data_IF_877015702111
#
_entry.id   IF_877015702111
#
_cell.length_a   1.000
_cell.length_b   1.000
_cell.length_c   1.000
_cell.angle_alpha   90.00
_cell.angle_beta   90.00
_cell.angle_gamma   90.00
#
_symmetry.space_group_name_H-M   'P 1'
#
loop_
_entity.id
_entity.type
_entity.pdbx_description
1 polymer ?
#
# COMPACT_ATOMS: atom_id res chain seq x y z
N UNK A 1 -9.14 6.91 -20.98
CA UNK A 1 -9.29 8.33 -19.79
C UNK A 1 -10.56 8.92 -19.95
N UNK A 2 -11.67 9.65 -19.48
CA UNK A 2 -12.70 9.94 -19.49
C UNK A 2 -12.51 11.33 -18.89
N UNK A 3 -13.81 11.95 -19.66
CA UNK A 3 -13.73 13.34 -19.16
C UNK A 3 -15.17 13.56 -18.95
N UNK A 4 -15.76 12.62 -18.54
CA UNK A 4 -17.63 12.86 -18.39
C UNK A 4 -17.41 11.72 -17.05
N UNK A 5 -17.12 11.76 -16.42
CA UNK A 5 -17.31 11.21 -15.20
C UNK A 5 -17.43 9.68 -15.24
N UNK A 6 -16.79 9.03 -15.91
CA UNK A 6 -17.30 7.71 -16.32
C UNK A 6 -18.23 7.45 -17.33
N UNK A 7 -18.90 8.25 -17.99
CA UNK A 7 -20.13 7.94 -18.95
C UNK A 7 -19.41 7.52 -20.18
N UNK A 8 -18.35 8.06 -20.54
CA UNK A 8 -17.74 7.27 -21.34
C UNK A 8 -15.73 7.29 -21.52
N UNK A 9 -15.30 6.04 -21.75
CA UNK A 9 -14.09 6.22 -22.24
C UNK A 9 -13.37 6.15 -23.55
N UNK A 10 -12.49 6.93 -23.67
CA UNK A 10 -11.63 7.02 -24.83
C UNK A 10 -10.75 5.64 -25.14
N UNK A 11 -10.77 5.41 -26.18
CA UNK A 11 -9.83 3.59 -26.71
C UNK A 11 -8.21 4.34 -25.43
N UNK A 12 -7.98 3.29 -24.81
CA UNK A 12 -7.00 3.41 -23.98
C UNK A 12 -5.64 3.10 -24.96
N UNK A 13 -4.65 3.82 -24.76
CA UNK A 13 -3.23 4.05 -25.27
C UNK A 13 -2.02 2.85 -24.88
N UNK A 14 -2.47 1.58 -24.83
CA UNK A 14 -1.68 0.26 -23.76
C UNK A 14 -0.47 0.42 -24.18
N UNK A 15 0.41 1.40 -24.97
CA UNK A 15 1.63 1.16 -25.40
C UNK A 15 2.57 2.28 -24.56
N UNK A 16 2.70 1.84 -23.36
CA UNK A 16 3.76 3.08 -22.84
C UNK A 16 5.05 2.60 -21.74
N UNK A 17 4.85 0.69 -21.83
CA UNK A 17 5.68 0.57 -20.83
C UNK A 17 7.15 0.46 -21.47
N UNK A 18 8.02 1.47 -21.24
CA UNK A 18 9.73 1.65 -21.46
C UNK A 18 10.27 0.78 -21.09
N UNK A 19 9.95 -0.38 -20.52
CA UNK A 19 10.68 -1.53 -20.65
C UNK A 19 9.84 -2.85 -20.49
N UNK A 20 10.80 -4.02 -20.85
CA UNK A 20 10.11 -5.69 -20.73
C UNK A 20 9.67 -6.09 -19.70
N UNK A 21 9.37 -6.97 -19.21
CA UNK A 21 8.47 -7.80 -18.28
C UNK A 21 8.19 -6.86 -17.17
N UNK A 22 7.24 -5.82 -17.43
CA UNK A 22 6.42 -5.36 -16.11
C UNK A 22 5.04 -5.71 -15.93
N UNK A 23 4.79 -5.63 -15.06
CA UNK A 23 3.94 -6.18 -13.96
C UNK A 23 3.41 -4.47 -13.37
N UNK A 24 2.03 -4.20 -14.04
CA UNK A 24 1.39 -2.57 -14.60
C UNK A 24 0.26 -2.88 -13.09
N UNK A 25 0.81 -1.86 -11.88
CA UNK A 25 -0.27 -2.44 -10.83
C UNK A 25 -0.78 -0.95 -10.16
N UNK A 26 -0.28 0.08 -9.81
CA UNK A 26 -0.44 1.57 -9.53
C UNK A 26 -0.71 2.41 -10.03
N UNK A 27 -1.41 3.78 -10.24
CA UNK A 27 -1.39 4.56 -10.39
C UNK A 27 -2.13 6.07 -9.43
N UNK A 28 -1.41 7.32 -9.02
CA UNK A 28 -1.99 7.77 -8.54
C UNK A 28 -1.84 9.40 -9.28
N UNK A 29 -2.91 10.49 -8.84
CA UNK A 29 -3.06 11.88 -9.62
C UNK A 29 -2.66 12.59 -8.78
N UNK A 30 -2.17 13.91 -9.55
CA UNK A 30 -2.41 15.16 -8.91
C UNK A 30 -3.52 15.98 -8.38
N UNK A 31 -4.20 16.80 -8.20
CA UNK A 31 -4.99 17.49 -8.02
C UNK A 31 -5.18 18.40 -9.35
N UNK A 32 -5.05 17.80 -10.42
CA UNK A 32 -5.47 19.07 -11.15
C UNK A 32 -5.00 17.35 -12.43
N UNK A 33 -6.10 18.05 -14.00
CA UNK A 33 -6.97 17.30 -15.29
C UNK A 33 -5.77 16.09 -16.14
N UNK A 34 -4.71 16.61 -15.78
CA UNK A 34 -3.35 16.59 -16.69
C UNK A 34 -1.89 15.64 -16.28
N UNK A 35 -2.11 15.55 -14.76
CA UNK A 35 -0.79 14.82 -14.18
C UNK A 35 -0.99 13.74 -13.48
N UNK A 36 -0.77 12.66 -13.95
CA UNK A 36 -0.99 10.81 -13.97
C UNK A 36 0.25 10.35 -13.51
N UNK A 37 0.37 9.68 -12.38
CA UNK A 37 1.64 9.04 -12.05
C UNK A 37 1.70 7.53 -12.31
N UNK A 38 2.06 6.77 -13.11
CA UNK A 38 1.90 5.16 -12.82
C UNK A 38 3.36 4.79 -12.73
N UNK A 39 3.20 4.03 -11.87
CA UNK A 39 3.84 2.95 -11.28
C UNK A 39 3.82 1.44 -11.93
N UNK A 40 5.32 0.74 -12.81
CA UNK A 40 5.24 -0.55 -12.89
C UNK A 40 6.59 -0.90 -12.03
N UNK A 41 6.72 -1.98 -12.21
CA UNK A 41 7.72 -3.38 -12.08
C UNK A 41 8.22 -4.32 -12.99
N UNK A 42 9.60 -4.44 -13.23
CA UNK A 42 10.31 -5.04 -14.10
C UNK A 42 11.02 -6.24 -13.18
N UNK A 43 9.79 -7.32 -13.33
CA UNK A 43 9.40 -8.60 -12.49
C UNK A 43 11.04 -9.66 -13.29
N UNK A 44 10.78 -9.32 -14.39
CA UNK A 44 11.80 -10.20 -15.02
C UNK A 44 13.13 -10.37 -15.02
N UNK A 45 13.70 -9.05 -15.10
CA UNK A 45 14.97 -8.67 -15.18
C UNK A 45 16.30 -8.16 -13.87
N UNK A 46 15.42 -6.48 -13.47
CA UNK A 46 16.17 -5.84 -12.80
C UNK A 46 15.74 -5.85 -11.32
N UNK A 47 14.19 -6.30 -11.10
CA UNK A 47 13.53 -5.83 -10.05
C UNK A 47 13.54 -4.34 -9.87
N UNK A 48 13.45 -3.59 -10.71
CA UNK A 48 13.43 -2.02 -10.78
C UNK A 48 12.12 -1.56 -10.97
N UNK A 49 11.43 -0.50 -9.77
CA UNK A 49 10.43 -0.32 -9.63
C UNK A 49 10.35 1.64 -10.40
N UNK A 50 9.33 1.91 -11.68
CA UNK A 50 9.47 2.62 -12.47
C UNK A 50 8.24 3.41 -12.31
N UNK A 51 8.95 4.80 -12.11
CA UNK A 51 7.53 5.78 -11.81
C UNK A 51 7.23 6.24 -13.14
N UNK A 52 6.45 6.81 -13.97
CA UNK A 52 6.34 7.60 -15.41
C UNK A 52 5.02 8.26 -15.37
N UNK A 53 5.13 9.47 -15.48
CA UNK A 53 4.04 10.52 -15.68
C UNK A 53 3.65 10.90 -17.17
N UNK A 54 2.17 10.87 -16.91
CA UNK A 54 1.31 11.74 -18.15
C UNK A 54 0.85 12.74 -17.74
N UNK A 55 1.08 13.89 -18.96
CA UNK A 55 0.51 15.44 -18.98
C UNK A 55 -0.37 15.93 -19.34
N UNK A 56 -1.47 14.36 -19.63
CA UNK A 56 -2.31 14.31 -20.63
C UNK A 56 -3.79 13.72 -19.93
N UNK A 57 -4.21 13.51 -18.77
CA UNK A 57 -5.05 12.87 -18.02
C UNK A 57 -4.77 11.22 -17.81
N UNK A 58 -4.00 10.90 -17.92
CA UNK A 58 -3.43 9.45 -18.36
C UNK A 58 -3.88 8.67 -19.48
N UNK A 59 -3.77 9.41 -20.87
CA UNK A 59 -3.75 9.15 -22.13
C UNK A 59 -2.66 8.63 -22.34
N UNK A 60 -1.70 9.31 -22.31
CA UNK A 60 0.04 8.71 -22.50
C UNK A 60 0.84 9.07 -21.41
N UNK A 61 1.73 7.90 -21.25
CA UNK A 61 2.75 7.83 -20.53
C UNK A 61 4.17 8.23 -21.36
N UNK A 62 4.56 9.33 -21.42
CA UNK A 62 5.72 9.50 -22.27
C UNK A 62 6.94 10.50 -21.59
N UNK A 63 6.45 11.00 -20.22
CA UNK A 63 6.99 12.22 -19.72
C UNK A 63 7.65 11.32 -18.27
N UNK A 64 8.60 12.09 -17.70
CA UNK A 64 8.87 11.92 -16.52
C UNK A 64 9.50 10.10 -16.37
N UNK A 65 10.20 9.47 -16.86
CA UNK A 65 10.58 8.29 -16.31
C UNK A 65 11.61 8.47 -14.93
N UNK A 66 11.26 7.65 -13.87
CA UNK A 66 12.19 7.51 -12.70
C UNK A 66 12.54 6.05 -12.59
N UNK A 67 13.25 5.78 -11.86
CA UNK A 67 14.03 4.70 -11.24
C UNK A 67 13.39 4.88 -9.73
N UNK A 68 12.51 4.08 -9.03
CA UNK A 68 12.46 4.61 -7.87
C UNK A 68 13.75 3.36 -6.32
N UNK A 69 14.20 2.39 -6.96
CA UNK A 69 15.37 2.05 -6.01
C UNK A 69 16.74 2.25 -6.39
N UNK A 70 17.06 3.32 -5.52
CA UNK A 70 18.21 3.90 -5.87
C UNK A 70 19.66 3.64 -5.87
N UNK A 71 20.83 3.16 -5.97
CA UNK A 71 22.12 2.64 -6.13
C UNK A 71 22.46 2.32 -4.71
N UNK A 72 22.10 3.01 -3.46
CA UNK A 72 22.64 2.54 -2.78
C UNK A 72 21.54 1.44 -1.37
N UNK A 73 20.47 1.39 -2.35
CA UNK A 73 19.40 0.11 -1.78
C UNK A 73 19.23 -1.15 -2.76
N UNK A 74 19.57 -0.86 -4.34
CA UNK A 74 19.27 -1.89 -5.21
C UNK A 74 20.24 -3.22 -4.94
N UNK A 75 21.38 -3.28 -3.99
CA UNK A 75 21.94 -4.47 -3.79
C UNK A 75 21.20 -5.58 -2.77
N UNK A 76 20.37 -4.44 -2.37
CA UNK A 76 19.26 -5.37 -0.94
C UNK A 76 17.99 -5.97 -1.81
N UNK A 77 17.43 -4.86 -2.49
CA UNK A 77 16.41 -5.36 -3.37
C UNK A 77 16.27 -5.69 -4.32
N UNK A 78 17.21 -5.81 -5.42
CA UNK A 78 17.09 -6.02 -6.89
C UNK A 78 17.29 -7.60 -6.56
N UNK A 79 17.70 -8.17 -7.76
CA UNK A 79 17.73 -10.23 -7.72
C UNK A 79 18.78 -9.98 -7.05
N UNK A 80 18.60 -11.70 -6.59
CA UNK A 80 17.59 -12.49 -6.82
C UNK A 80 16.69 -12.46 -5.80
N UNK A 81 16.48 -11.85 -4.94
CA UNK A 81 14.81 -12.25 -3.95
C UNK A 81 14.27 -11.09 -4.76
N UNK A 82 14.58 -9.80 -5.13
CA UNK A 82 13.86 -9.09 -5.52
C UNK A 82 13.01 -7.81 -4.51
N UNK A 83 11.83 -7.41 -4.86
CA UNK A 83 10.75 -6.47 -4.12
C UNK A 83 9.01 -6.78 -4.50
N UNK A 84 8.67 -6.60 -3.73
CA UNK A 84 7.23 -6.02 -3.98
C UNK A 84 6.54 -4.72 -3.64
N UNK A 85 6.32 -4.13 -4.62
CA UNK A 85 6.03 -2.88 -4.69
C UNK A 85 4.50 -2.82 -4.22
N UNK A 86 4.48 -1.70 -3.19
CA UNK A 86 2.74 -1.16 -3.23
C UNK A 86 2.33 0.32 -4.27
N UNK A 87 1.03 0.84 -3.74
CA UNK A 87 0.65 1.64 -4.42
C UNK A 87 1.98 3.15 -4.18
N UNK A 88 2.35 3.86 -5.50
CA UNK A 88 2.52 4.79 -5.44
C UNK A 88 1.56 6.06 -5.23
N UNK A 89 2.23 7.19 -4.01
CA UNK A 89 1.35 8.04 -4.04
C UNK A 89 1.67 9.72 -4.07
N UNK A 90 0.74 10.38 -4.50
CA UNK A 90 1.15 11.40 -4.54
C UNK A 90 0.74 12.11 -3.59
N UNK A 91 1.87 13.49 -2.76
CA UNK A 91 0.84 14.14 -1.91
C UNK A 91 -0.01 15.38 -2.31
N UNK A 92 -1.13 15.26 -1.60
CA UNK A 92 -1.93 16.10 -2.10
C UNK A 92 -2.64 17.26 -0.91
N UNK A 93 -1.55 17.21 0.21
CA UNK A 93 -2.02 17.91 1.25
C UNK A 93 -1.56 19.55 0.92
N UNK A 94 -1.69 20.41 1.52
CA UNK A 94 -1.80 22.07 1.17
C UNK A 94 -0.62 22.17 2.12
N UNK A 95 0.62 21.54 2.08
CA UNK A 95 2.07 21.64 2.47
C UNK A 95 3.04 21.94 1.35
N UNK A 96 4.75 22.71 2.00
CA UNK A 96 5.38 22.94 1.05
C UNK A 96 5.49 21.45 0.31
N UNK A 97 5.16 20.32 0.97
CA UNK A 97 5.52 18.24 -0.08
C UNK A 97 4.24 18.19 -0.96
N UNK A 98 3.43 19.29 -1.24
CA UNK A 98 2.27 19.09 -2.07
C UNK A 98 3.38 18.78 -3.42
N UNK A 99 2.98 17.51 -4.41
CA UNK A 99 3.55 16.78 -5.56
C UNK A 99 4.88 15.92 -5.74
N UNK A 100 5.06 15.78 -4.04
CA UNK A 100 5.86 15.12 -3.31
C UNK A 100 5.66 13.46 -3.53
N UNK A 101 6.27 12.39 -4.07
CA UNK A 101 5.52 11.00 -4.55
C UNK A 101 6.57 10.53 -3.58
N UNK A 102 5.61 9.18 -3.10
CA UNK A 102 5.99 8.02 -2.42
C UNK A 102 5.52 7.11 -2.89
N UNK A 103 6.80 6.03 -3.16
CA UNK A 103 6.59 4.65 -3.63
C UNK A 103 6.71 3.97 -2.18
N UNK A 104 5.84 3.14 -1.88
CA UNK A 104 6.10 2.03 -0.74
C UNK A 104 6.36 1.13 -1.57
N UNK A 105 7.73 -0.15 -0.54
CA UNK A 105 7.93 -1.32 -1.05
C UNK A 105 8.60 -2.28 0.09
N UNK A 106 8.66 -3.65 -0.60
CA UNK A 106 9.35 -4.62 1.08
C UNK A 106 10.20 -5.06 -0.12
N UNK A 107 11.19 -5.56 0.68
CA UNK A 107 12.23 -6.70 0.38
C UNK A 107 13.33 -6.84 1.32
N UNK A 108 14.47 -7.66 0.81
CA UNK A 108 15.52 -8.08 1.69
C UNK A 108 16.31 -6.54 2.67
N UNK A 109 16.35 -6.86 4.17
CA UNK A 109 17.38 -5.52 4.66
C UNK A 109 18.39 -5.36 4.42
N UNK A 110 19.31 -6.15 3.38
CA UNK A 110 20.37 -6.02 2.80
C UNK A 110 21.05 -6.86 1.77
N UNK A 111 21.89 -6.72 1.34
CA UNK A 111 22.24 -7.63 0.49
C UNK A 111 22.77 -9.45 1.14
N UNK A 112 23.47 -9.37 2.12
CA UNK A 112 23.34 -10.84 2.72
C UNK A 112 22.10 -11.86 2.26
N UNK A 113 20.75 -10.79 3.20
CA UNK A 113 19.28 -11.80 2.93
C UNK A 113 18.86 -11.74 1.47
N UNK A 114 19.06 -10.92 0.34
CA UNK A 114 19.16 -10.86 -0.92
C UNK A 114 18.88 -12.07 -1.51
N UNK A 115 20.95 -12.48 -0.98
CA UNK A 115 21.35 -13.40 -1.71
C UNK A 115 20.79 -15.11 -1.52
N UNK A 116 19.63 -15.06 -0.78
CA UNK A 116 19.44 -16.12 0.08
C UNK A 116 18.02 -16.91 -1.24
N UNK A 117 17.75 -15.53 -2.19
CA UNK A 117 16.57 -15.91 -3.60
C UNK A 117 15.58 -16.65 -2.38
N UNK A 118 14.72 -15.96 -1.59
CA UNK A 118 13.35 -16.57 -0.98
C UNK A 118 12.50 -15.42 -0.13
N UNK A 119 11.27 -15.49 -0.44
CA UNK A 119 10.63 -14.10 -0.41
C UNK A 119 10.62 -14.53 1.43
N UNK A 120 10.82 -15.39 2.30
CA UNK A 120 11.18 -15.42 3.61
C UNK A 120 12.14 -14.27 4.42
N UNK A 121 12.89 -13.99 3.16
CA UNK A 121 13.58 -13.11 3.78
C UNK A 121 13.54 -11.29 3.26
N UNK A 122 11.94 -11.12 2.39
CA UNK A 122 11.67 -9.86 2.69
C UNK A 122 11.60 -9.53 3.80
N UNK A 123 12.52 -8.90 4.84
CA UNK A 123 12.73 -8.88 6.14
C UNK A 123 12.64 -7.17 6.29
N UNK A 124 12.21 -6.73 5.18
CA UNK A 124 12.13 -4.58 5.52
C UNK A 124 11.28 -4.28 4.75
N UNK A 125 10.65 -2.68 5.31
CA UNK A 125 10.13 -2.27 4.37
C UNK A 125 10.62 -1.07 4.26
N UNK A 126 10.03 -0.17 2.61
CA UNK A 126 10.79 0.85 2.35
C UNK A 126 9.98 1.91 1.89
N UNK A 127 10.33 2.81 1.62
CA UNK A 127 9.63 4.38 1.01
C UNK A 127 10.89 4.92 -0.08
N UNK A 128 10.69 5.00 -1.07
CA UNK A 128 11.23 5.49 -2.18
C UNK A 128 10.89 6.86 -2.47
N UNK A 129 11.49 8.06 -1.81
CA UNK A 129 10.79 9.45 -2.03
C UNK A 129 11.26 10.38 -3.12
N UNK A 130 10.55 11.12 -3.82
CA UNK A 130 10.79 12.14 -4.87
C UNK A 130 10.37 12.75 -4.07
N UNK A 131 11.34 14.20 -4.07
CA UNK A 131 10.57 15.28 -3.60
C UNK A 131 10.77 16.31 -4.37
N UNK A 132 10.12 17.71 -4.03
CA UNK A 132 10.33 18.86 -5.42
C UNK A 132 9.76 18.80 -6.81
N UNK A 133 9.27 17.72 -7.16
CA UNK A 133 8.67 17.52 -8.12
C UNK A 133 8.08 18.69 -8.95
N UNK A 134 8.66 18.77 -9.72
CA UNK A 134 8.17 19.57 -10.64
C UNK A 134 7.49 19.16 -11.88
N UNK A 135 6.39 20.44 -12.49
CA UNK A 135 5.35 19.57 -13.46
C UNK A 135 6.25 19.91 -14.53
N UNK A 136 6.94 20.89 -14.39
CA UNK A 136 7.88 21.64 -16.21
C UNK A 136 9.24 21.23 -16.19
N UNK A 137 9.68 20.38 -15.60
CA UNK A 137 10.82 19.71 -15.19
C UNK A 137 10.17 17.94 -15.69
N UNK A 138 10.78 17.32 -16.48
CA UNK A 138 10.27 15.77 -16.69
C UNK A 138 10.85 14.32 -15.21
N UNK A 139 12.36 15.66 -14.60
CA UNK A 139 13.12 14.96 -13.90
C UNK A 139 12.54 14.05 -12.79
N UNK A 140 12.23 12.47 -12.53
CA UNK A 140 11.75 12.10 -11.27
C UNK A 140 13.16 11.78 -10.71
N UNK A 141 13.52 12.11 -9.37
CA UNK A 141 14.80 11.29 -8.55
C UNK A 141 14.32 11.11 -7.28
N UNK A 142 14.56 9.98 -7.04
CA UNK A 142 13.86 8.92 -5.91
C UNK A 142 15.13 8.97 -4.46
N UNK A 143 15.01 8.66 -3.48
CA UNK A 143 15.80 8.15 -2.71
C UNK A 143 15.37 7.46 -1.95
N UNK A 144 15.99 6.13 -1.03
CA UNK A 144 15.39 5.37 -0.64
C UNK A 144 15.56 5.11 0.73
N UNK A 145 14.28 5.07 1.54
CA UNK A 145 14.50 5.28 2.73
C UNK A 145 13.73 3.65 3.69
N UNK A 146 14.17 3.39 4.85
CA UNK A 146 14.37 2.09 5.37
C UNK A 146 12.86 2.79 6.36
N UNK A 147 11.93 2.11 5.97
CA UNK A 147 11.05 2.07 7.43
C UNK A 147 11.23 1.44 8.49
N UNK A 148 11.28 -0.17 8.53
CA UNK A 148 11.50 -0.99 9.19
C UNK A 148 12.00 -1.92 8.84
N UNK A 149 12.81 -2.95 9.84
CA UNK A 149 13.68 -4.14 9.79
C UNK A 149 13.19 -5.52 10.47
N UNK A 150 12.63 -6.45 10.08
CA UNK A 150 12.89 -7.64 11.21
C UNK A 150 14.34 -7.74 11.91
N UNK A 151 15.83 -7.44 11.29
CA UNK A 151 16.86 -7.66 11.77
C UNK A 151 17.49 -7.93 10.75
N UNK A 152 18.55 -7.74 10.37
CA UNK A 152 19.51 -7.79 9.20
C UNK A 152 20.33 -9.21 9.36
N UNK A 153 19.88 -9.83 8.63
CA UNK A 153 20.65 -11.78 8.53
C UNK A 153 19.45 -12.49 9.15
N UNK A 154 18.61 -11.73 9.39
CA UNK A 154 17.09 -12.83 9.89
C UNK A 154 15.80 -13.06 9.26
N UNK A 155 15.25 -13.70 9.36
CA UNK A 155 13.35 -13.65 8.73
C UNK A 155 12.83 -12.94 9.71
N UNK A 156 11.59 -12.23 9.58
CA UNK A 156 10.55 -11.56 10.04
C UNK A 156 10.04 -12.93 11.49
N UNK A 157 9.60 -12.32 12.76
CA UNK A 157 9.30 -13.03 13.69
C UNK A 157 8.29 -14.24 13.46
N UNK A 158 7.56 -13.59 12.21
CA UNK A 158 6.09 -15.05 11.99
C UNK A 158 6.73 -16.29 10.61
N UNK A 159 8.26 -16.09 10.73
CA UNK A 159 8.74 -16.71 9.81
C UNK A 159 8.99 -16.81 7.66
N UNK A 160 7.06 -15.76 7.90
CA UNK A 160 7.28 -15.24 6.66
C UNK A 160 7.69 -13.86 6.82
N UNK A 161 8.38 -13.47 5.14
CA UNK A 161 8.80 -12.65 4.52
C UNK A 161 7.47 -11.33 4.82
N UNK A 162 7.46 -10.38 4.71
CA UNK A 162 6.65 -8.62 4.48
C UNK A 162 6.31 -8.91 2.99
N UNK A 163 6.27 -9.44 2.28
CA UNK A 163 5.37 -9.93 1.02
C UNK A 163 3.74 -10.05 0.75
N UNK A 164 3.29 -10.25 1.72
CA UNK A 164 1.36 -10.67 1.91
C UNK A 164 1.19 -9.81 0.98
N UNK A 165 1.38 -9.57 -0.05
CA UNK A 165 0.93 -8.12 -0.90
C UNK A 165 -0.64 -7.14 -0.64
N UNK A 166 -0.20 -6.04 -0.88
CA UNK A 166 0.95 -5.41 -0.83
C UNK A 166 1.64 -4.64 0.29
N UNK A 167 2.62 -4.28 0.56
CA UNK A 167 2.50 -2.75 1.32
C UNK A 167 1.70 -1.91 1.13
N UNK A 168 1.06 -0.96 1.90
CA UNK A 168 0.64 0.02 1.59
C UNK A 168 0.81 1.55 1.90
N UNK A 169 0.67 2.55 1.18
CA UNK A 169 0.83 3.59 2.27
C UNK A 169 -0.25 4.39 2.26
N UNK A 170 -0.31 5.64 2.43
CA UNK A 170 -1.26 6.65 2.12
C UNK A 170 -0.51 8.34 3.19
N UNK A 171 -1.08 9.25 2.42
CA UNK A 171 -0.80 10.61 2.66
C UNK A 171 -1.74 11.30 3.50
N UNK A 172 -1.78 11.51 4.39
CA UNK A 172 -2.92 12.62 4.77
C UNK A 172 -2.97 14.05 4.07
N UNK A 173 -4.15 15.25 4.36
CA UNK A 173 -3.93 16.35 3.48
C UNK A 173 -3.00 17.40 4.66
N UNK A 174 -2.25 16.86 5.50
CA UNK A 174 -1.33 17.52 6.42
C UNK A 174 0.06 17.35 6.23
N UNK A 175 0.00 16.32 4.68
CA UNK A 175 1.30 16.02 4.98
C UNK A 175 2.43 14.86 5.37
N UNK A 176 1.26 14.39 6.42
CA UNK A 176 1.87 13.08 7.19
C UNK A 176 1.83 11.67 6.63
N UNK A 177 2.88 11.01 6.52
CA UNK A 177 2.67 9.54 5.66
C UNK A 177 2.55 8.54 6.98
N UNK A 178 2.33 7.64 6.19
CA UNK A 178 1.32 6.49 6.75
C UNK A 178 1.73 4.79 6.18
N UNK A 179 2.36 3.96 6.39
CA UNK A 179 3.20 3.31 6.21
C UNK A 179 2.10 2.00 6.64
N UNK A 180 2.00 0.69 6.22
CA UNK A 180 1.53 -0.06 6.35
C UNK A 180 1.89 -1.90 5.63
N UNK A 181 1.99 -2.81 6.12
CA UNK A 181 2.70 -4.14 5.86
C UNK A 181 2.08 -5.29 6.56
N UNK A 182 2.59 -6.48 6.16
CA UNK A 182 1.99 -7.81 6.75
C UNK A 182 3.04 -8.64 6.78
N UNK A 183 3.32 -9.65 8.23
CA UNK A 183 4.05 -10.61 7.99
C UNK A 183 3.61 -11.78 7.93
N UNK A 184 2.23 -11.69 7.22
CA UNK A 184 1.28 -12.90 7.40
C UNK A 184 0.50 -12.92 8.47
N UNK A 185 1.16 -13.04 9.97
CA UNK A 185 0.83 -12.74 11.11
C UNK A 185 0.32 -11.65 11.74
N UNK A 186 0.70 -10.57 11.98
CA UNK A 186 0.76 -8.98 12.38
C UNK A 186 0.51 -8.26 11.33
N UNK A 187 -0.90 -7.54 10.99
CA UNK A 187 -0.81 -5.80 10.10
C UNK A 187 0.33 -4.93 10.91
N UNK A 188 1.52 -4.24 10.42
CA UNK A 188 2.10 -3.49 10.84
C UNK A 188 1.97 -2.10 10.53
N UNK A 189 2.13 -1.18 11.27
CA UNK A 189 1.75 0.31 11.00
C UNK A 189 3.29 1.09 11.28
N UNK A 190 3.36 2.03 10.61
CA UNK A 190 4.44 3.49 10.89
C UNK A 190 4.33 4.74 10.21
N UNK A 191 4.03 5.51 10.79
CA UNK A 191 4.43 7.07 10.36
C UNK A 191 5.44 7.69 10.04
N UNK A 192 5.30 8.82 9.32
CA UNK A 192 6.49 9.76 9.19
C UNK A 192 5.68 11.25 9.27
N UNK A 193 6.77 12.02 9.77
CA UNK A 193 6.43 13.30 10.16
C UNK A 193 7.00 14.12 9.10
N UNK A 194 8.25 13.48 8.32
CA UNK A 194 9.38 14.26 7.75
C UNK A 194 9.62 14.04 6.42
N UNK A 195 8.35 13.87 5.60
CA UNK A 195 7.92 13.25 4.82
C UNK A 195 8.38 12.16 3.95
N UNK A 196 8.78 11.34 4.80
CA UNK A 196 8.98 9.64 4.33
C UNK A 196 10.54 9.56 4.59
N UNK A 197 11.27 10.72 5.23
CA UNK A 197 12.50 10.57 5.21
C UNK A 197 13.47 9.75 6.49
N UNK A 198 12.21 10.30 7.92
CA UNK A 198 12.40 9.17 9.03
C UNK A 198 11.34 8.62 9.52
N UNK A 199 10.81 7.43 10.03
CA UNK A 199 10.04 7.13 11.00
C UNK A 199 9.61 6.61 11.92
N UNK A 200 8.33 6.29 12.64
CA UNK A 200 8.08 5.66 13.86
C UNK A 200 8.38 4.42 13.93
N UNK A 201 8.77 3.85 15.53
CA UNK A 201 9.26 2.39 15.15
C UNK A 201 7.19 2.08 14.82
N UNK A 202 7.54 0.45 14.08
CA UNK A 202 6.74 -0.33 14.01
C UNK A 202 6.24 -0.78 15.23
N UNK A 203 4.24 -0.52 14.63
CA UNK A 203 3.05 -0.80 15.27
C UNK A 203 2.43 -1.45 15.00
N UNK A 204 2.49 -3.03 15.86
CA UNK A 204 1.23 -3.80 15.67
C UNK A 204 -0.30 -3.62 15.95
N UNK A 205 -0.55 -3.52 14.73
CA UNK A 205 -1.84 -2.99 14.74
C UNK A 205 -3.20 -4.09 15.36
N UNK A 206 -2.61 -5.24 15.28
CA UNK A 206 -3.48 -6.55 15.40
C UNK A 206 -3.15 -6.90 17.25
N UNK A 207 -2.21 -6.19 17.80
CA UNK A 207 -1.74 -6.24 19.19
C UNK A 207 -3.10 -5.94 19.96
N UNK A 208 -3.39 -7.01 20.80
CA UNK A 208 -4.26 -6.91 21.98
C UNK A 208 -5.62 -6.70 21.46
N UNK A 209 -5.85 -7.17 20.31
CA UNK A 209 -7.12 -7.17 19.51
C UNK A 209 -7.28 -9.13 19.27
N UNK A 210 -8.48 -9.15 19.05
CA UNK A 210 -9.44 -10.37 18.53
C UNK A 210 -8.70 -11.06 17.50
N UNK A 211 -7.44 -10.38 16.78
CA UNK A 211 -7.21 -10.99 15.45
C UNK A 211 -5.27 -10.86 15.89
N UNK A 212 -4.69 -11.20 17.41
CA UNK A 212 -3.71 -11.26 17.60
C UNK A 212 -3.37 -12.92 17.55
N UNK A 213 -1.96 -13.01 17.26
CA UNK A 213 -1.68 -14.45 16.59
C UNK A 213 -2.20 -15.08 15.38
N UNK A 214 -2.98 -14.87 14.69
CA UNK A 214 -3.85 -14.97 13.68
C UNK A 214 -3.27 -15.02 12.54
N UNK A 215 -3.66 -15.37 11.21
CA UNK A 215 -3.76 -14.92 9.89
C UNK A 215 -4.03 -13.79 9.67
N UNK A 216 -3.37 -12.76 9.05
CA UNK A 216 -3.88 -11.45 9.17
C UNK A 216 -2.99 -11.04 7.32
N UNK A 217 -3.61 -10.64 6.71
CA UNK A 217 -3.10 -10.51 5.11
C UNK A 217 -3.54 -9.35 4.27
N UNK A 218 -2.68 -8.82 3.04
CA UNK A 218 -3.55 -7.61 2.71
C UNK A 218 -3.85 -6.83 3.11
N UNK A 219 -2.95 -6.38 3.61
CA UNK A 219 -3.34 -4.66 4.51
C UNK A 219 -3.68 -3.51 3.24
N UNK A 220 -4.55 -2.32 3.54
CA UNK A 220 -4.56 -1.14 3.19
C UNK A 220 -4.71 -0.19 3.53
N UNK A 221 -4.47 0.57 3.32
CA UNK A 221 -4.73 1.98 4.13
C UNK A 221 -4.97 3.59 3.67
N UNK A 222 -5.97 3.94 4.25
CA UNK A 222 -6.11 5.86 3.64
C UNK A 222 -6.03 6.38 4.62
N UNK A 223 -6.03 7.51 4.55
CA UNK A 223 -6.09 8.45 5.07
C UNK A 223 -6.24 9.99 4.35
N UNK A 224 -7.00 10.86 5.14
CA UNK A 224 -7.76 11.63 4.48
C UNK A 224 -8.08 13.24 5.53
N UNK A 225 -7.35 13.61 7.00
CA UNK A 225 -7.06 14.04 7.73
C UNK A 225 -6.08 14.21 9.11
N UNK A 226 -5.90 15.26 9.84
CA UNK A 226 -4.97 15.10 10.40
C UNK A 226 -4.72 14.09 11.40
N UNK A 227 -4.21 12.79 10.80
CA UNK A 227 -3.91 11.53 11.63
C UNK A 227 -4.96 10.96 11.92
N UNK A 228 -5.78 11.20 10.84
CA UNK A 228 -7.06 10.64 10.46
C UNK A 228 -6.96 9.59 9.57
N UNK A 229 -6.52 7.64 10.38
CA UNK A 229 -5.77 6.72 9.19
C UNK A 229 -7.09 5.97 9.64
N UNK A 230 -7.47 5.08 8.55
CA UNK A 230 -7.94 3.70 8.43
C UNK A 230 -6.89 2.39 7.89
N UNK A 231 -7.03 1.29 8.39
CA UNK A 231 -6.23 0.25 7.98
C UNK A 231 -7.44 -0.94 7.81
N UNK A 232 -7.75 -1.77 6.48
CA UNK A 232 -8.49 -2.41 6.46
C UNK A 232 -7.80 -4.02 5.95
N UNK A 233 -7.71 -5.17 6.28
CA UNK A 233 -7.15 -6.28 6.12
C UNK A 233 -8.24 -7.43 5.80
N UNK A 234 -8.05 -8.50 5.42
CA UNK A 234 -8.55 -9.90 5.45
C UNK A 234 -7.63 -10.66 6.85
N UNK A 235 -8.44 -11.04 7.50
CA UNK A 235 -8.38 -11.83 9.23
C UNK A 235 -8.56 -13.09 9.17
N UNK A 236 -7.94 -13.94 9.25
CA UNK A 236 -8.58 -15.76 9.72
C UNK A 236 -9.32 -15.76 11.11
N UNK A 237 -9.69 -16.78 11.37
CA UNK A 237 -10.16 -16.82 12.57
C UNK A 237 -9.21 -18.24 13.36
N UNK A 238 -8.00 -18.71 12.01
CA UNK A 238 -6.46 -19.14 12.85
C UNK A 238 -5.55 -18.82 12.78
N UNK A 239 -4.73 -19.49 13.22
CA UNK A 239 -3.39 -19.13 13.32
C UNK A 239 -2.53 -20.03 11.93
N UNK A 240 -1.79 -19.25 11.67
CA UNK A 240 -0.80 -20.22 10.12
C UNK A 240 0.23 -19.30 9.14
N UNK A 241 0.23 -19.63 8.12
CA UNK A 241 0.70 -19.40 7.18
C UNK A 241 -0.76 -19.17 6.23
N UNK A 242 -1.05 -17.83 5.05
CA UNK A 242 -2.31 -17.99 4.61
C UNK A 242 -2.25 -18.75 3.34
N UNK A 243 -1.23 -19.47 2.98
CA UNK A 243 -0.75 -20.00 1.74
C UNK A 243 -1.29 -21.80 2.29
N UNK A 244 -1.27 -21.91 3.10
CA UNK A 244 -1.40 -23.50 3.78
C UNK A 244 -1.85 -23.55 5.65
N UNK A 245 -2.77 -22.56 5.32
CA UNK A 245 -3.59 -23.07 6.80
C UNK A 245 -5.28 -24.31 6.26
N UNK A 246 -5.58 -24.46 6.90
CA UNK A 246 -6.48 -25.71 6.98
C UNK A 246 -7.66 -24.86 5.80
N UNK A 247 -8.12 -25.60 5.09
CA UNK A 247 -9.39 -25.64 4.12
C UNK A 247 -10.75 -25.16 4.89
N UNK A 248 -10.44 -25.10 5.78
CA UNK A 248 -12.02 -24.98 7.05
C UNK A 248 -11.35 -23.34 7.73
N UNK A 249 -10.72 -22.82 7.29
CA UNK A 249 -10.52 -21.57 7.88
C UNK A 249 -10.90 -20.46 7.34
N UNK A 250 -11.52 -19.87 8.00
CA UNK A 250 -13.02 -18.90 7.82
C UNK A 250 -12.21 -17.44 7.85
N UNK A 251 -12.39 -16.52 6.77
CA UNK A 251 -12.18 -15.13 6.64
C UNK A 251 -12.91 -14.25 6.93
N UNK A 252 -12.47 -13.21 7.42
CA UNK A 252 -13.48 -11.46 7.53
C UNK A 252 -12.66 -10.51 7.50
N UNK A 253 -13.05 -9.59 6.36
CA UNK A 253 -12.90 -7.63 6.49
C UNK A 253 -12.60 -7.56 7.80
N UNK A 254 -11.28 -6.98 8.60
CA UNK A 254 -11.28 -6.19 9.39
C UNK A 254 -11.06 -4.91 9.12
N UNK A 255 -11.21 -3.49 10.10
CA UNK A 255 -10.80 -2.21 10.04
C UNK A 255 -10.13 -2.08 11.13
N UNK A 256 -9.29 -1.21 11.06
CA UNK A 256 -8.67 -0.61 12.50
C UNK A 256 -8.75 0.87 12.42
N UNK A 257 -9.15 2.07 13.00
CA UNK A 257 -9.96 3.16 12.58
C UNK A 257 -8.79 4.27 13.84
N UNK A 258 -8.11 5.53 13.24
CA UNK A 258 -7.42 5.94 14.58
C UNK A 258 -7.78 7.56 13.95
N UNK A 259 -7.67 8.93 14.89
CA UNK A 259 -7.72 10.21 14.50
C UNK A 259 -6.80 10.44 15.13
N UNK A 260 -5.63 9.93 15.95
CA UNK A 260 -4.25 10.38 16.25
C UNK A 260 -2.91 9.88 15.77
N UNK A 261 -3.27 9.13 14.59
CA UNK A 261 -2.20 8.37 13.86
C UNK A 261 -0.78 8.53 13.84
N UNK A 262 -0.22 10.13 13.83
CA UNK A 262 0.94 10.33 13.79
C UNK A 262 1.41 10.86 15.43
N UNK A 263 0.49 10.44 16.37
CA UNK A 263 0.41 10.53 18.49
C UNK A 263 2.17 9.70 18.34
N UNK A 264 2.93 9.48 19.31
CA UNK A 264 3.82 8.65 20.03
C UNK A 264 3.18 7.18 20.43
N UNK A 265 2.16 7.74 20.55
CA UNK A 265 0.99 6.07 20.99
C UNK A 265 -0.33 6.37 20.17
N UNK A 266 -0.76 5.95 19.27
CA UNK A 266 -2.05 6.01 18.12
C UNK A 266 -2.73 5.46 18.90
N UNK A 267 -3.75 5.38 19.20
CA UNK A 267 -4.69 4.48 19.55
C UNK A 267 -6.10 4.46 18.00
N UNK A 268 -6.07 2.80 18.10
CA UNK A 268 -6.75 2.35 16.79
C UNK A 268 -8.24 1.48 17.88
N UNK A 269 -9.39 2.15 16.99
CA UNK A 269 -9.89 0.94 17.55
C UNK A 269 -10.52 -0.06 16.23
N UNK A 270 -10.65 -1.40 16.52
CA UNK A 270 -10.80 -2.11 15.71
C UNK A 270 -12.66 -2.79 15.25
N UNK A 271 -12.82 -2.80 13.84
CA UNK A 271 -13.98 -3.63 13.62
C UNK A 271 -14.25 -4.38 12.82
N UNK A 272 -15.16 -5.52 12.82
CA UNK A 272 -15.20 -6.37 11.81
C UNK A 272 -16.13 -5.64 10.82
N UNK A 273 -15.53 -5.76 9.43
CA UNK A 273 -16.55 -4.69 8.53
C UNK A 273 -17.35 -5.53 7.41
N UNK A 274 -16.71 -6.86 7.15
CA UNK A 274 -17.96 -7.84 6.84
C UNK A 274 -18.93 -8.67 8.05
N UNK A 275 -20.37 -8.85 7.26
CA UNK A 275 -21.10 -9.25 8.06
C UNK A 275 -21.13 -10.83 8.47
N UNK A 276 -20.35 -11.18 7.31
CA UNK A 276 -20.58 -13.16 7.30
C UNK A 276 -19.21 -13.29 7.08
N UNK A 277 -18.55 -14.37 6.61
CA UNK A 277 -17.27 -15.18 6.40
C UNK A 277 -17.66 -14.78 4.74
N UNK A 278 -16.61 -14.12 4.61
CA UNK A 278 -16.15 -13.79 3.29
C UNK A 278 -15.52 -14.52 2.24
N UNK A 279 -14.86 -15.78 2.87
CA UNK A 279 -14.17 -16.33 2.43
C UNK A 279 -13.56 -17.86 2.89
N UNK A 280 -13.56 -18.80 2.81
CA UNK A 280 -12.76 -19.86 3.44
C UNK A 280 -11.89 -20.79 2.56
N UNK A 281 -11.07 -20.89 3.23
CA UNK A 281 -9.86 -21.61 2.60
C UNK A 281 -8.30 -21.05 2.82
N UNK A 282 -7.68 -21.33 1.87
CA UNK A 282 -6.02 -20.49 2.30
C UNK A 282 -6.60 -19.46 1.27
N UNK A 283 -5.20 -18.25 1.59
CA UNK A 283 -5.62 -17.33 0.64
C UNK A 283 -3.78 -16.92 0.33
N UNK A 284 -3.76 -17.28 -1.04
CA UNK A 284 -2.72 -16.87 -1.93
C UNK A 284 -2.30 -15.75 -1.76
N UNK A 285 -0.63 -15.41 -1.16
CA UNK A 285 0.03 -14.21 -1.39
C UNK A 285 1.55 -14.26 -1.86
N UNK A 286 1.39 -15.28 -3.05
CA UNK A 286 2.04 -15.41 -3.85
C UNK A 286 2.26 -14.54 -5.42
N UNK A 287 1.48 -13.68 -5.56
CA UNK A 287 1.41 -12.53 -6.69
C UNK A 287 0.92 -13.66 -8.09
N UNK A 288 1.31 -13.49 -8.88
CA UNK A 288 1.38 -13.96 -10.26
C UNK A 288 1.91 -15.66 -10.08
N UNK A 289 3.09 -15.49 -9.76
CA UNK A 289 3.81 -16.84 -8.99
C UNK A 289 2.85 -18.00 -7.99
N UNK A 290 2.29 -17.18 -7.25
CA UNK A 290 1.28 -18.17 -6.17
C UNK A 290 0.60 -19.06 -6.90
N UNK A 291 0.72 -20.45 -5.77
CA UNK A 291 0.08 -21.89 -6.20
C UNK A 291 -1.24 -22.19 -5.06
N UNK A 292 -1.26 -20.73 -4.43
CA UNK A 292 -2.37 -21.25 -3.26
C UNK A 292 -3.67 -20.20 -3.71
N UNK A 293 -4.87 -20.59 -3.34
CA UNK A 293 -6.27 -20.24 -3.76
C UNK A 293 -5.99 -18.35 -3.82
N UNK A 294 -6.14 -18.55 -5.42
CA UNK A 294 -6.41 -16.81 -6.20
C UNK A 294 -7.79 -16.18 -6.03
N UNK A 295 -8.68 -17.15 -5.62
CA UNK A 295 -10.36 -16.92 -6.19
C UNK A 295 -10.52 -15.50 -5.64
N UNK A 296 -9.87 -14.92 -4.62
CA UNK A 296 -10.04 -13.13 -4.29
C UNK A 296 -9.32 -12.30 -4.89
N UNK A 297 -8.28 -12.78 -5.53
CA UNK A 297 -7.32 -11.93 -6.33
C UNK A 297 -6.35 -10.62 -5.70
N UNK A 298 -6.31 -9.96 -6.07
CA UNK A 298 -5.80 -8.88 -5.63
C UNK A 298 -6.60 -7.84 -5.48
N UNK A 299 -8.20 -8.33 -5.32
CA UNK A 299 -8.94 -6.80 -5.14
C UNK A 299 -9.67 -6.85 -3.90
N UNK A 300 -8.51 -5.62 -3.38
CA UNK A 300 -9.16 -4.81 -2.19
C UNK A 300 -8.56 -3.44 -1.91
N UNK A 301 -9.72 -2.97 -1.97
CA UNK A 301 -9.03 -1.35 -1.43
C UNK A 301 -10.00 -0.72 -0.06
N UNK A 302 -9.48 0.57 0.24
CA UNK A 302 -10.14 1.41 1.50
C UNK A 302 -9.94 2.90 1.22
N UNK A 303 -11.10 3.24 1.47
CA UNK A 303 -10.95 4.96 0.57
C UNK A 303 -11.28 5.43 1.92
N UNK A 304 -11.41 6.66 2.66
CA UNK A 304 -12.34 7.75 3.36
C UNK A 304 -12.75 8.94 2.24
N UNK A 305 -14.57 9.19 2.46
CA UNK A 305 -14.62 10.32 1.95
C UNK A 305 -14.46 11.42 2.29
N UNK A 306 -13.91 12.21 1.76
CA UNK A 306 -13.21 13.47 2.49
C UNK A 306 -14.56 14.76 2.75
N UNK A 307 -15.61 14.12 2.58
CA UNK A 307 -16.09 15.37 2.97
C UNK A 307 -17.33 14.61 4.28
N UNK A 308 -17.48 13.38 4.33
CA UNK A 308 -18.03 13.05 5.68
C UNK A 308 -17.29 12.36 6.30
N UNK A 309 -16.12 11.99 6.09
CA UNK A 309 -15.31 11.12 6.80
C UNK A 309 -15.58 10.09 6.98
N UNK A 310 -16.26 9.42 5.94
CA UNK A 310 -16.55 7.71 6.20
C UNK A 310 -15.81 6.89 5.65
N UNK A 311 -15.28 5.94 5.95
CA UNK A 311 -14.88 4.99 5.71
C UNK A 311 -15.23 4.09 4.51
N UNK A 312 -14.71 3.37 3.49
CA UNK A 312 -15.05 2.55 2.23
C UNK A 312 -14.49 1.30 2.06
N UNK A 313 -14.98 0.33 2.13
CA UNK A 313 -14.07 -0.96 1.95
C UNK A 313 -15.11 -1.26 0.55
N UNK A 314 -13.99 -1.78 -0.60
CA UNK A 314 -14.12 -2.90 -1.36
C UNK A 314 -13.32 -4.24 -1.53
N UNK A 315 -14.13 -4.99 -1.08
CA UNK A 315 -13.62 -6.39 -1.31
C UNK A 315 -13.85 -7.47 -1.81
N UNK A 316 -12.92 -8.44 -2.27
CA UNK A 316 -12.99 -10.11 -2.88
C UNK A 316 -14.26 -10.35 -1.81
N UNK A 317 -14.90 -10.95 -2.47
CA UNK A 317 -16.06 -12.37 -1.57
C UNK A 317 -16.85 -13.22 -2.47
N UNK A 318 -16.22 -14.31 -1.96
CA UNK A 318 -16.64 -15.69 -2.79
C UNK A 318 -17.40 -17.02 -1.57
N UNK A 319 -18.18 -16.57 -0.66
CA UNK A 319 -18.80 -16.95 0.01
C UNK A 319 -19.96 -17.93 -0.34
N UNK A 320 -20.61 -17.28 -1.90
CA UNK A 320 -21.78 -17.86 -2.27
C UNK A 320 -21.30 -18.82 -3.63
N UNK A 321 -19.63 -18.95 -3.63
CA UNK A 321 -19.11 -19.47 -5.36
C UNK A 321 -18.33 -18.65 -5.80
N UNK A 322 -18.88 -18.35 -6.66
CA UNK A 322 -17.70 -17.15 -8.08
C UNK A 322 -17.55 -15.94 -6.39
N UNK A 323 -15.82 -15.74 -7.06
CA UNK A 323 -16.08 -14.44 -6.47
C UNK A 323 -16.40 -13.16 -7.25
N UNK A 324 -16.82 -11.99 -5.75
CA UNK A 324 -17.82 -11.09 -6.44
C UNK A 324 -17.15 -9.69 -5.90
N UNK A 325 -16.96 -8.59 -6.18
CA UNK A 325 -16.78 -6.81 -5.56
C UNK A 325 -17.81 -7.30 -4.30
N UNK A 326 -17.24 -7.13 -3.15
CA UNK A 326 -18.80 -6.74 -1.93
C UNK A 326 -17.98 -4.97 -1.72
N UNK A 327 -19.02 -4.04 -1.13
CA UNK A 327 -18.60 -2.99 -0.79
C UNK A 327 -19.47 -2.44 0.52
N UNK A 328 -18.79 -1.91 1.36
CA UNK A 328 -19.16 -2.07 3.03
C UNK A 328 -18.42 -0.21 3.27
N UNK A 329 -19.91 0.39 3.68
CA UNK A 329 -19.66 1.85 4.23
C UNK A 329 -19.27 1.91 5.60
N UNK A 330 -18.88 2.82 6.42
CA UNK A 330 -18.93 3.16 7.94
C UNK A 330 -20.17 4.20 8.23
N UNK A 331 -21.04 4.02 8.83
CA UNK A 331 -22.44 4.27 8.87
C UNK A 331 -22.10 6.07 9.84
N UNK A 332 -20.64 5.88 10.79
CA UNK A 332 -21.10 7.01 11.49
C UNK A 332 -19.26 7.50 11.76
N UNK A 333 -18.37 8.52 11.43
CA UNK A 333 -17.35 8.92 11.51
C UNK A 333 -17.06 8.74 12.60
N UNK A 334 -15.72 8.75 13.14
CA UNK A 334 -14.83 9.09 14.18
C UNK A 334 -15.40 10.02 14.74
N UNK A 335 -15.41 10.17 16.17
CA UNK A 335 -15.11 11.41 16.83
C UNK A 335 -14.16 11.87 16.61
N UNK A 336 -13.80 12.98 16.80
CA UNK A 336 -12.30 13.76 16.72
C UNK A 336 -11.36 14.23 16.30
N UNK A 337 -11.68 13.61 14.50
CA UNK A 337 -11.54 13.91 13.20
C UNK A 337 -10.97 15.85 13.08
N UNK A 338 -10.46 15.82 13.15
CA UNK A 338 -9.20 17.44 12.92
C UNK A 338 -9.12 17.68 11.41
N UNK A 339 -10.19 18.66 11.24
CA UNK A 339 -9.36 18.63 9.54
C UNK A 339 -9.04 20.42 9.29
N UNK A 340 -8.74 20.78 10.57
CA UNK A 340 -7.89 22.40 10.75
C UNK A 340 -6.49 22.31 10.98
N UNK A 341 -5.53 23.20 10.58
CA UNK A 341 -4.24 23.31 11.07
C UNK A 341 -3.54 24.12 9.65
N UNK A 342 -2.48 24.48 10.52
CA UNK A 342 -1.29 24.06 9.16
C UNK A 342 -1.55 23.13 8.43
N UNK A 343 -1.49 23.41 6.63
CA UNK A 343 -1.61 22.50 5.68
C UNK A 343 -3.27 22.35 5.75
N UNK A 344 -4.03 22.41 6.32
CA UNK A 344 -5.28 21.93 6.20
C UNK A 344 -5.75 22.71 4.68
N UNK A 345 -6.16 22.22 3.41
CA UNK A 345 -6.48 22.81 2.35
C UNK A 345 -7.37 23.57 2.56
N UNK A 346 -7.00 24.78 2.21
CA UNK A 346 -8.14 26.12 1.79
C UNK A 346 -8.60 24.75 0.10
N UNK A 347 -10.17 24.85 0.34
CA UNK A 347 -10.44 24.23 -0.98
C UNK A 347 -10.30 24.89 -1.91
N UNK A 348 -9.29 24.11 -3.01
CA UNK A 348 -8.86 24.75 -4.10
C UNK A 348 -10.33 24.75 -5.20
#
# INVERSE_FOLDING_TARGET
HSTDRADTFSTPDPVTAGVPFDDRMWIDALDDPNHVYMEYHDFGTTSQIFVQRSNDGGQTYTNGLGTVVDAATEPSVGPPTGNIAGQIKVDRSSCTSHGNLYQVFVGPDNPTDNANNSSSFMNAAYVGVASGVSLTSPTLSFTDYKIFSCGAGSTCPSGAGLGNLFPALAVDKFGYLYAVWSDNTNIYYSFSMSQGTSWSPAIKVTQNTPQAGKSNVFPWIAADANGHVAIAWYGADQAGNSNTVPLTTNWNVYVAETVNGHAVTPVFTLSRATDHVNHTGQISTGGLLGSSDRSLADFFQIAIDPTTHLINIAYADNHAGTSVTYFTRQKKAAPGISTKGKCAGSSH
#
